data_IF_160975082651
#
_entry.id   IF_160975082651
#
_cell.length_a   1.000
_cell.length_b   1.000
_cell.length_c   1.000
_cell.angle_alpha   90.00
_cell.angle_beta   90.00
_cell.angle_gamma   90.00
#
_symmetry.space_group_name_H-M   'P 1'
#
loop_
_entity.id
_entity.type
_entity.pdbx_description
1 polymer ?
#
# COMPACT_ATOMS: atom_id res chain seq x y z
N UNK A 1 4.53 20.08 -40.43
CA UNK A 1 5.87 19.03 -39.57
C UNK A 1 6.84 19.70 -39.09
N UNK A 2 6.47 19.73 -37.54
CA UNK A 2 7.90 20.25 -36.97
C UNK A 2 8.65 18.87 -36.53
N UNK A 3 9.80 19.32 -36.71
CA UNK A 3 11.34 18.15 -36.77
C UNK A 3 10.92 17.90 -35.17
N UNK A 4 10.20 16.88 -34.45
CA UNK A 4 10.15 16.13 -32.41
C UNK A 4 11.55 16.52 -32.66
N UNK A 5 12.72 17.26 -31.71
CA UNK A 5 13.69 17.11 -31.03
C UNK A 5 13.88 16.27 -30.55
N UNK A 6 13.99 14.63 -30.36
CA UNK A 6 14.00 13.52 -29.86
C UNK A 6 14.65 14.02 -28.03
N UNK A 7 13.91 14.41 -27.42
CA UNK A 7 14.09 14.47 -25.80
C UNK A 7 14.61 13.15 -25.94
N UNK A 8 15.94 12.83 -25.77
CA UNK A 8 16.60 11.61 -25.32
C UNK A 8 15.62 10.13 -25.33
N UNK A 9 14.79 9.59 -26.00
CA UNK A 9 14.13 8.84 -26.36
C UNK A 9 13.90 6.83 -25.15
N UNK A 10 15.11 7.39 -24.86
CA UNK A 10 15.57 6.29 -23.56
C UNK A 10 14.24 6.50 -22.15
N UNK A 11 13.77 7.43 -22.30
CA UNK A 11 13.24 8.08 -20.60
C UNK A 11 11.69 8.47 -20.82
N UNK A 12 11.09 8.48 -22.07
CA UNK A 12 9.75 8.63 -21.85
C UNK A 12 8.56 7.53 -22.13
N UNK A 13 9.72 6.13 -22.07
CA UNK A 13 8.84 5.16 -22.26
C UNK A 13 8.28 4.13 -20.59
N UNK A 14 8.80 4.81 -19.41
CA UNK A 14 8.88 4.37 -18.00
C UNK A 14 8.06 4.80 -17.18
N UNK A 15 7.82 6.01 -17.22
CA UNK A 15 7.49 7.02 -15.52
C UNK A 15 6.05 7.68 -16.16
N UNK A 16 5.27 6.19 -15.64
CA UNK A 16 3.98 6.94 -14.63
C UNK A 16 4.16 8.04 -13.98
N UNK A 17 4.94 8.89 -13.74
CA UNK A 17 4.78 10.38 -13.57
C UNK A 17 4.46 11.29 -14.32
N UNK A 18 4.57 10.67 -15.24
CA UNK A 18 3.49 11.53 -16.22
C UNK A 18 1.48 11.19 -15.80
N UNK A 19 1.75 9.83 -16.19
CA UNK A 19 0.22 9.95 -15.31
C UNK A 19 -0.17 10.61 -14.54
N UNK A 20 0.26 10.99 -13.37
CA UNK A 20 -0.36 11.67 -11.76
C UNK A 20 -0.67 13.69 -12.57
N UNK A 21 0.63 13.89 -13.05
CA UNK A 21 0.07 15.38 -14.00
C UNK A 21 -0.95 15.78 -15.29
N UNK A 22 -0.57 14.44 -15.88
CA UNK A 22 -1.68 14.13 -17.23
C UNK A 22 -3.34 13.88 -16.51
N UNK A 23 -3.15 12.58 -15.39
CA UNK A 23 -4.30 12.18 -14.60
C UNK A 23 -4.64 14.15 -13.88
N UNK A 24 -4.02 15.09 -13.48
CA UNK A 24 -4.60 16.43 -12.99
C UNK A 24 -4.82 17.14 -13.50
N UNK A 25 -4.12 17.38 -14.88
CA UNK A 25 -4.80 17.85 -16.06
C UNK A 25 -5.96 17.34 -16.52
N UNK A 26 -6.04 16.12 -17.00
CA UNK A 26 -7.08 15.43 -17.40
C UNK A 26 -8.49 15.43 -16.35
N UNK A 27 -7.68 15.15 -15.13
CA UNK A 27 -8.87 15.75 -14.50
C UNK A 27 -9.43 16.64 -13.77
N UNK A 28 -8.57 17.61 -14.42
CA UNK A 28 -9.13 19.49 -14.27
C UNK A 28 -10.21 19.42 -15.55
N UNK A 29 -9.46 18.64 -16.24
CA UNK A 29 -10.56 18.79 -17.84
C UNK A 29 -11.85 17.83 -17.71
N UNK A 30 -11.93 17.18 -17.40
CA UNK A 30 -13.00 15.90 -17.09
C UNK A 30 -14.07 16.23 -16.76
N UNK A 31 -14.00 17.18 -15.68
CA UNK A 31 -15.41 17.50 -15.08
C UNK A 31 -15.37 19.02 -15.84
N UNK A 32 -14.91 19.76 -17.18
CA UNK A 32 -15.45 20.76 -16.95
C UNK A 32 -16.29 20.83 -18.60
N UNK A 33 -16.90 21.84 -19.12
CA UNK A 33 -17.80 21.71 -20.55
C UNK A 33 -16.39 21.67 -21.17
N UNK A 34 -17.12 20.87 -22.49
CA UNK A 34 -16.37 21.04 -23.69
C UNK A 34 -15.37 22.44 -24.26
N UNK A 35 -16.05 23.03 -23.96
CA UNK A 35 -15.78 24.55 -24.27
C UNK A 35 -14.59 24.77 -24.00
N UNK A 36 -14.73 24.54 -22.43
CA UNK A 36 -13.29 24.67 -21.80
C UNK A 36 -12.07 24.13 -21.32
N UNK A 37 -12.31 22.99 -21.83
CA UNK A 37 -11.67 22.06 -21.75
C UNK A 37 -9.94 22.15 -22.77
N UNK A 38 -9.93 22.85 -23.92
CA UNK A 38 -8.81 22.96 -24.43
C UNK A 38 -8.32 24.47 -23.87
N UNK A 39 -8.91 25.51 -23.02
CA UNK A 39 -8.10 26.80 -22.64
C UNK A 39 -7.44 26.07 -21.22
N UNK A 40 -8.51 25.62 -20.31
CA UNK A 40 -7.64 24.86 -19.35
C UNK A 40 -6.72 24.20 -19.33
N UNK A 41 -6.56 23.20 -20.73
CA UNK A 41 -5.49 22.20 -21.04
C UNK A 41 -4.32 23.57 -21.10
N UNK A 42 -4.59 24.51 -22.51
CA UNK A 42 -3.50 25.21 -22.96
C UNK A 42 -2.67 26.30 -22.03
N UNK A 43 -3.55 26.46 -20.56
CA UNK A 43 -3.15 27.39 -19.77
C UNK A 43 -1.99 26.47 -18.75
N UNK A 44 -2.42 25.23 -18.75
CA UNK A 44 -1.05 23.62 -17.52
C UNK A 44 -0.06 23.45 -18.59
N UNK A 45 -0.32 23.58 -19.63
CA UNK A 45 0.97 23.14 -20.32
C UNK A 45 2.38 23.87 -20.54
N UNK A 46 2.11 25.21 -20.52
CA UNK A 46 3.76 25.98 -19.77
C UNK A 46 3.99 25.98 -18.37
N UNK A 47 3.18 25.30 -17.26
CA UNK A 47 3.49 25.21 -16.42
C UNK A 47 4.46 23.70 -16.10
N UNK A 48 3.43 22.82 -16.80
CA UNK A 48 3.85 21.07 -16.92
C UNK A 48 5.34 21.59 -18.18
N UNK A 49 5.39 21.75 -18.79
CA UNK A 49 6.85 21.81 -19.32
C UNK A 49 7.87 22.70 -18.35
N UNK A 50 7.65 23.46 -17.75
CA UNK A 50 8.43 24.26 -16.88
C UNK A 50 9.11 23.21 -15.53
N UNK A 51 7.84 22.44 -15.21
CA UNK A 51 7.94 21.49 -14.15
C UNK A 51 8.82 20.30 -14.69
N UNK A 52 8.47 19.79 -15.87
CA UNK A 52 9.29 18.46 -16.72
C UNK A 52 10.90 19.05 -16.64
N UNK A 53 10.83 20.21 -17.36
CA UNK A 53 12.38 20.87 -17.13
C UNK A 53 12.94 21.21 -15.24
N UNK A 54 12.35 21.15 -14.64
CA UNK A 54 12.71 21.54 -13.68
C UNK A 54 13.14 19.84 -12.73
N UNK A 55 12.15 19.12 -13.23
CA UNK A 55 12.62 18.13 -12.56
C UNK A 55 13.94 17.21 -13.52
N UNK A 56 13.82 17.77 -14.47
CA UNK A 56 14.80 16.98 -15.55
C UNK A 56 16.31 17.25 -15.00
N UNK A 57 16.26 18.59 -14.49
CA UNK A 57 16.95 19.32 -14.05
C UNK A 57 18.02 18.63 -12.85
N UNK A 58 16.82 18.97 -11.47
CA UNK A 58 17.08 18.33 -10.36
C UNK A 58 17.63 16.56 -10.77
N UNK A 59 17.14 15.89 -11.64
CA UNK A 59 17.68 14.17 -12.06
C UNK A 59 19.22 14.62 -12.18
N UNK A 60 20.07 15.50 -11.81
CA UNK A 60 20.87 15.64 -12.20
C UNK A 60 22.15 14.68 -10.78
N UNK A 61 20.95 14.42 -9.74
CA UNK A 61 21.41 13.13 -8.79
C UNK A 61 21.67 12.14 -9.76
N UNK A 62 22.82 12.10 -9.12
CA UNK A 62 24.29 10.87 -9.81
C UNK A 62 23.26 9.83 -10.44
N UNK A 63 23.54 8.84 -11.16
CA UNK A 63 23.05 8.45 -11.79
C UNK A 63 23.16 7.00 -11.07
N UNK A 64 24.29 6.91 -10.13
CA UNK A 64 24.65 6.05 -9.05
C UNK A 64 23.35 5.98 -7.63
N UNK A 65 22.74 7.08 -7.13
CA UNK A 65 21.86 7.10 -6.53
C UNK A 65 20.61 6.64 -6.95
N UNK A 66 20.03 6.67 -8.47
CA UNK A 66 18.71 6.02 -8.52
C UNK A 66 19.08 4.36 -8.75
N UNK A 67 20.07 4.05 -9.42
CA UNK A 67 20.62 2.83 -9.61
C UNK A 67 20.01 1.87 -7.92
N UNK A 68 20.98 2.50 -6.89
CA UNK A 68 20.64 2.08 -5.75
C UNK A 68 19.29 2.28 -5.55
N UNK A 69 19.01 3.41 -5.12
CA UNK A 69 17.16 3.60 -4.82
C UNK A 69 16.06 2.42 -5.31
N UNK A 70 16.39 2.08 -7.04
CA UNK A 70 15.82 1.16 -7.56
C UNK A 70 15.97 -0.21 -6.66
N UNK A 71 17.01 -0.30 -6.61
CA UNK A 71 17.47 -1.84 -6.61
C UNK A 71 17.39 -2.08 -5.36
N UNK A 72 17.18 -1.08 -4.31
CA UNK A 72 17.11 -1.16 -2.81
C UNK A 72 16.17 -2.33 -2.14
N UNK A 73 14.71 -1.36 -3.28
CA UNK A 73 13.58 -1.69 -2.82
C UNK A 73 13.58 -3.31 -3.27
N UNK A 74 13.85 -3.89 -4.13
CA UNK A 74 14.22 -5.17 -4.36
C UNK A 74 14.68 -6.26 -3.73
N UNK A 75 16.21 -5.88 -3.31
CA UNK A 75 16.95 -6.22 -2.36
C UNK A 75 16.32 -6.31 -0.92
N UNK A 76 15.77 -5.50 -0.74
CA UNK A 76 15.01 -5.58 0.86
C UNK A 76 13.84 -6.33 0.41
N UNK A 77 12.90 -6.71 -0.58
CA UNK A 77 11.82 -7.53 -0.94
C UNK A 77 12.36 -8.95 -1.26
N UNK A 78 13.43 -9.19 -1.55
CA UNK A 78 13.72 -10.52 -1.66
C UNK A 78 14.89 -11.08 -0.29
N UNK A 79 15.22 -10.07 0.49
CA UNK A 79 15.75 -10.45 1.57
C UNK A 79 14.56 -10.71 2.70
N UNK A 80 13.55 -10.37 2.83
CA UNK A 80 11.80 -10.23 3.21
C UNK A 80 11.76 -11.87 2.89
N UNK A 81 11.35 -11.90 2.16
CA UNK A 81 11.35 -13.75 1.11
C UNK A 81 11.95 -14.71 1.82
N UNK A 82 13.60 -14.35 1.48
CA UNK A 82 14.15 -15.10 2.26
C UNK A 82 14.40 -15.84 4.04
N UNK A 83 14.10 -14.46 4.46
CA UNK A 83 13.45 -14.47 6.01
C UNK A 83 12.36 -15.58 6.18
N UNK A 84 11.32 -14.89 6.00
CA UNK A 84 10.17 -15.65 5.70
C UNK A 84 10.03 -17.32 4.97
N UNK A 85 11.18 -17.45 4.13
CA UNK A 85 11.48 -19.28 3.51
C UNK A 85 12.28 -19.78 4.82
N UNK A 86 13.07 -19.42 5.32
CA UNK A 86 14.09 -19.63 6.72
C UNK A 86 13.55 -20.03 8.05
N UNK A 87 12.08 -19.19 7.84
CA UNK A 87 11.45 -18.93 9.18
C UNK A 87 10.05 -20.43 8.87
N UNK A 88 9.69 -20.60 8.18
CA UNK A 88 8.45 -21.69 7.27
C UNK A 88 9.84 -22.99 7.37
N UNK A 89 10.80 -23.21 7.54
CA UNK A 89 11.24 -24.25 7.31
C UNK A 89 11.87 -24.51 8.51
N UNK A 90 12.15 -23.69 9.31
CA UNK A 90 12.44 -23.89 10.56
C UNK A 90 11.22 -24.20 12.08
N UNK A 91 10.30 -24.00 11.26
CA UNK A 91 8.76 -23.34 11.96
C UNK A 91 8.38 -25.56 11.84
N UNK A 92 8.87 -26.40 10.87
CA UNK A 92 8.14 -27.57 10.85
C UNK A 92 8.47 -28.46 11.83
N UNK A 93 9.29 -28.12 12.88
CA UNK A 93 9.03 -28.67 13.87
C UNK A 93 7.75 -28.83 14.83
N UNK A 94 6.91 -29.79 14.60
CA UNK A 94 5.32 -29.18 15.49
C UNK A 94 5.85 -28.69 16.84
N UNK A 95 5.64 -27.84 17.20
CA UNK A 95 5.45 -27.06 18.88
C UNK A 95 4.73 -28.16 19.39
N UNK A 96 5.05 -28.64 20.83
CA UNK A 96 4.05 -29.57 21.61
C UNK A 96 3.24 -28.19 21.79
N UNK A 97 1.93 -28.95 21.90
CA UNK A 97 0.26 -27.78 22.25
C UNK A 97 0.75 -27.72 23.71
N UNK A 98 1.19 -28.09 24.35
CA UNK A 98 1.27 -27.82 25.96
C UNK A 98 2.54 -26.50 25.86
N UNK A 99 3.01 -26.27 24.98
CA UNK A 99 4.02 -25.22 25.75
C UNK A 99 3.82 -23.83 24.72
N UNK A 100 2.70 -23.01 25.41
CA UNK A 100 2.55 -22.21 24.93
C UNK A 100 3.35 -20.77 24.73
N UNK A 101 4.16 -21.05 25.48
CA UNK A 101 5.41 -19.78 26.24
C UNK A 101 6.50 -19.86 26.01
N UNK A 102 7.57 -20.81 25.31
CA UNK A 102 8.70 -20.71 25.16
C UNK A 102 8.72 -21.41 24.04
N UNK A 103 9.26 -21.16 22.59
CA UNK A 103 10.13 -21.65 21.87
C UNK A 103 11.74 -22.13 22.97
N UNK A 104 11.54 -22.96 23.33
CA UNK A 104 12.54 -23.18 24.28
C UNK A 104 13.76 -23.67 23.38
N UNK A 105 14.67 -22.63 23.81
CA UNK A 105 16.00 -22.82 22.45
C UNK A 105 17.20 -23.30 22.94
N UNK A 106 16.73 -23.99 24.04
CA UNK A 106 17.41 -24.68 24.91
C UNK A 106 18.05 -26.09 24.56
N UNK A 107 16.84 -26.62 23.75
CA UNK A 107 16.75 -28.40 23.98
C UNK A 107 16.69 -28.58 22.01
N UNK A 108 16.73 -27.37 21.09
CA UNK A 108 16.74 -27.34 20.18
C UNK A 108 17.95 -27.43 19.13
N UNK A 109 17.92 -29.08 18.79
CA UNK A 109 19.28 -29.46 17.58
C UNK A 109 20.55 -27.98 17.60
N UNK A 110 21.22 -28.40 17.02
CA UNK A 110 22.51 -27.73 16.98
C UNK A 110 21.64 -26.89 15.32
N UNK A 111 21.47 -27.90 14.59
CA UNK A 111 20.77 -26.85 13.21
C UNK A 111 19.87 -25.81 13.61
N UNK A 112 18.76 -26.06 14.54
CA UNK A 112 17.65 -24.78 14.69
C UNK A 112 18.39 -23.99 15.20
N UNK A 113 19.54 -23.79 15.93
CA UNK A 113 20.32 -22.91 16.59
C UNK A 113 20.82 -22.06 15.13
N UNK A 114 21.56 -22.69 14.51
CA UNK A 114 22.24 -22.02 13.55
C UNK A 114 21.33 -21.34 12.80
N UNK A 115 19.84 -21.98 12.73
CA UNK A 115 18.68 -21.19 11.83
C UNK A 115 18.28 -19.71 12.72
N UNK A 116 18.23 -20.08 13.78
CA UNK A 116 17.83 -18.97 14.58
C UNK A 116 18.41 -17.63 14.95
N UNK A 117 20.07 -18.31 14.84
CA UNK A 117 20.98 -16.70 14.47
C UNK A 117 20.94 -16.46 13.17
N UNK A 118 20.68 -16.90 12.31
CA UNK A 118 20.98 -16.70 10.98
C UNK A 118 19.69 -15.87 10.52
N UNK A 119 18.57 -16.28 10.75
CA UNK A 119 17.39 -15.68 11.06
C UNK A 119 17.21 -13.83 11.75
N UNK A 120 18.04 -13.95 13.14
CA UNK A 120 18.35 -12.78 13.64
C UNK A 120 18.93 -12.34 13.11
N UNK A 121 20.02 -12.25 12.26
CA UNK A 121 20.96 -11.15 11.80
C UNK A 121 20.52 -10.77 10.53
N UNK A 122 19.96 -11.76 9.77
CA UNK A 122 19.32 -11.26 8.19
C UNK A 122 18.37 -10.15 8.68
N UNK A 123 17.41 -10.49 10.05
CA UNK A 123 16.44 -9.42 10.35
C UNK A 123 17.43 -8.22 11.02
N UNK A 124 17.87 -8.04 11.26
CA UNK A 124 18.97 -6.75 11.87
C UNK A 124 19.54 -6.39 10.56
N UNK A 125 19.94 -6.75 9.66
CA UNK A 125 20.88 -6.05 8.32
C UNK A 125 19.57 -5.80 7.77
N UNK A 126 18.26 -6.33 7.74
CA UNK A 126 17.04 -5.92 6.86
C UNK A 126 16.55 -4.57 7.56
N UNK A 127 16.59 -4.31 8.92
CA UNK A 127 16.07 -3.70 9.79
C UNK A 127 17.06 -2.36 9.28
N UNK A 128 18.18 -2.27 9.29
CA UNK A 128 19.20 -1.03 9.36
C UNK A 128 18.85 -0.88 7.57
N UNK A 129 19.03 -1.79 6.83
CA UNK A 129 18.57 -1.51 5.44
C UNK A 129 17.26 -0.46 5.49
N UNK A 130 16.49 -1.07 5.64
CA UNK A 130 15.02 -0.32 5.82
C UNK A 130 14.80 0.92 6.62
N UNK A 131 15.56 1.39 7.95
CA UNK A 131 16.13 2.24 8.29
C UNK A 131 16.40 3.98 6.93
N UNK A 132 17.67 2.99 7.09
CA UNK A 132 18.74 3.69 5.71
C UNK A 132 17.80 4.36 4.26
N UNK A 133 16.90 3.21 4.21
CA UNK A 133 16.22 3.58 3.23
C UNK A 133 14.89 4.75 3.53
N UNK A 134 14.55 4.36 4.48
CA UNK A 134 13.62 5.42 5.07
C UNK A 134 13.61 6.31 5.04
N UNK A 135 15.12 6.79 5.88
CA UNK A 135 15.57 8.11 6.27
C UNK A 135 16.46 8.67 4.79
N UNK A 136 16.86 8.04 3.53
CA UNK A 136 17.04 8.71 2.30
C UNK A 136 16.05 9.03 1.70
N UNK A 137 14.72 8.32 1.75
CA UNK A 137 13.58 8.69 0.91
C UNK A 137 13.46 10.25 1.94
N UNK A 138 13.32 10.12 2.82
CA UNK A 138 12.47 11.73 3.28
C UNK A 138 13.25 12.65 3.33
N UNK A 139 14.39 12.37 3.46
CA UNK A 139 15.98 13.61 3.15
C UNK A 139 15.72 13.93 1.24
N UNK A 140 15.55 12.87 0.46
CA UNK A 140 15.14 13.39 -0.78
C UNK A 140 13.71 13.54 -1.03
N UNK A 141 12.24 13.75 -0.25
CA UNK A 141 11.17 14.75 -0.23
C UNK A 141 11.62 15.68 0.32
N UNK A 142 12.05 15.55 1.41
CA UNK A 142 12.05 16.50 2.13
C UNK A 142 12.87 18.11 1.43
N UNK A 143 13.95 17.52 0.48
CA UNK A 143 14.97 18.31 -0.10
C UNK A 143 13.95 19.10 -1.48
N UNK A 144 13.30 17.87 -2.48
CA UNK A 144 12.61 18.58 -3.09
C UNK A 144 11.04 19.64 -2.76
N UNK A 145 10.40 19.46 -1.56
CA UNK A 145 9.72 19.88 -0.87
C UNK A 145 10.40 21.49 -0.43
N UNK A 146 11.72 22.03 0.00
CA UNK A 146 12.73 23.01 0.52
C UNK A 146 12.61 23.73 -0.66
N UNK A 147 12.76 23.11 -2.11
CA UNK A 147 13.08 23.73 -3.13
C UNK A 147 12.09 24.27 -4.09
N UNK A 148 10.84 23.42 -3.80
CA UNK A 148 10.20 23.98 -4.07
C UNK A 148 9.46 25.14 -3.62
N UNK A 149 9.44 24.93 -2.11
CA UNK A 149 9.02 26.29 -1.19
C UNK A 149 9.77 27.40 -1.51
N UNK A 150 11.03 27.45 -1.46
CA UNK A 150 12.23 28.38 -1.93
C UNK A 150 11.78 28.73 -3.22
N UNK A 151 11.78 28.82 -4.32
CA UNK A 151 11.42 29.28 -5.57
C UNK A 151 9.97 29.98 -5.46
N UNK A 152 9.06 29.03 -4.65
CA UNK A 152 7.79 29.80 -4.90
C UNK A 152 7.71 31.25 -3.89
N UNK A 153 8.11 30.58 -2.55
CA UNK A 153 8.58 32.00 -1.63
C UNK A 153 9.19 33.31 -2.52
N UNK A 154 10.16 33.03 -2.97
CA UNK A 154 11.16 33.45 -3.65
C UNK A 154 10.04 35.05 -4.54
N UNK A 155 9.50 33.62 -5.86
CA UNK A 155 8.40 34.87 -6.59
C UNK A 155 7.54 35.58 -5.53
N UNK A 156 6.84 35.29 -4.78
CA UNK A 156 6.18 35.83 -4.22
C UNK A 156 6.66 37.22 -3.53
N UNK A 157 7.69 37.02 -3.01
CA UNK A 157 8.89 38.14 -2.12
C UNK A 157 8.88 39.07 -3.63
N UNK A 158 9.15 39.01 -4.68
CA UNK A 158 9.92 39.94 -5.86
C UNK A 158 8.70 40.18 -6.22
N UNK A 159 7.41 39.42 -6.55
CA UNK A 159 5.85 40.34 -6.80
C UNK A 159 5.14 41.22 -6.18
N UNK A 160 5.82 41.31 -5.08
CA UNK A 160 5.43 42.60 -3.98
C UNK A 160 5.53 43.77 -3.92
N UNK A 161 5.86 44.32 -5.22
CA UNK A 161 6.25 45.82 -5.91
C UNK A 161 4.86 46.23 -6.11
N UNK A 162 3.86 45.50 -6.81
CA UNK A 162 2.98 46.06 -7.67
C UNK A 162 1.41 45.38 -6.90
N UNK A 163 0.60 46.18 -6.16
CA UNK A 163 -0.51 46.09 -6.19
C UNK A 163 -1.29 45.12 -6.34
N UNK A 164 -1.09 43.49 -6.46
CA UNK A 164 -1.89 42.63 -6.76
C UNK A 164 -2.53 42.31 -5.27
N UNK A 165 -4.20 42.35 -5.54
CA UNK A 165 -4.76 42.09 -4.40
C UNK A 165 -4.97 40.22 -4.06
N UNK A 166 -5.08 40.10 -2.79
CA UNK A 166 -4.52 38.67 -2.34
C UNK A 166 -5.50 37.81 -2.58
N UNK A 167 -7.26 38.07 -3.60
CA UNK A 167 -7.43 37.45 -4.05
C UNK A 167 -7.14 36.83 -5.58
N UNK A 168 -5.89 36.47 -6.18
CA UNK A 168 -5.19 36.23 -7.15
C UNK A 168 -5.76 34.67 -7.40
N UNK A 169 -6.41 34.11 -8.26
CA UNK A 169 -7.39 33.09 -8.07
C UNK A 169 -5.73 31.69 -8.38
N UNK A 170 -4.84 32.50 -8.79
CA UNK A 170 -3.23 31.78 -8.76
C UNK A 170 -2.52 31.25 -7.81
N UNK A 171 -2.47 31.93 -6.44
CA UNK A 171 -1.78 31.57 -5.12
C UNK A 171 -3.35 30.45 -4.71
N UNK A 172 -4.52 30.66 -4.88
CA UNK A 172 -5.19 29.51 -4.11
C UNK A 172 -4.90 28.20 -5.63
N UNK A 173 -4.76 27.87 -6.31
CA UNK A 173 -4.19 26.96 -6.99
C UNK A 173 -3.16 26.36 -6.62
N UNK A 174 -1.90 27.08 -6.62
CA UNK A 174 -0.85 26.65 -5.98
C UNK A 174 -0.76 26.29 -4.91
N UNK A 175 -1.19 26.59 -3.63
CA UNK A 175 -1.56 26.50 -2.44
C UNK A 175 -2.02 24.68 -2.78
N UNK A 176 -3.14 24.61 -3.33
CA UNK A 176 -4.15 23.65 -3.65
C UNK A 176 -2.58 22.75 -4.59
N UNK A 177 -2.44 22.70 -5.48
CA UNK A 177 -1.53 21.68 -5.77
C UNK A 177 0.02 20.88 -4.67
N UNK A 178 0.29 22.29 -4.05
CA UNK A 178 1.38 21.60 -2.92
C UNK A 178 0.71 21.06 -1.77
N UNK A 179 -0.67 21.46 -1.64
CA UNK A 179 -1.68 20.01 -0.86
C UNK A 179 -1.67 18.95 -1.27
N UNK A 180 -1.88 18.43 -2.45
CA UNK A 180 -1.88 17.55 -2.89
C UNK A 180 -0.53 16.64 -3.39
N UNK A 181 0.42 17.40 -3.35
CA UNK A 181 1.81 17.11 -3.66
C UNK A 181 2.25 16.63 -2.21
N UNK A 182 1.74 17.43 -1.24
CA UNK A 182 1.86 16.69 0.25
C UNK A 182 0.82 15.43 0.78
N UNK A 183 -0.35 15.41 0.23
CA UNK A 183 -0.73 14.32 0.79
C UNK A 183 -0.05 13.04 -0.07
N UNK A 184 -0.04 13.08 -1.69
CA UNK A 184 0.71 12.14 -2.08
C UNK A 184 2.10 11.76 -1.86
N UNK A 185 2.84 12.35 -1.27
CA UNK A 185 3.80 11.89 -0.50
C UNK A 185 4.21 11.59 1.06
N UNK A 186 2.91 12.01 1.71
CA UNK A 186 2.26 11.52 3.42
C UNK A 186 1.78 9.68 3.07
N UNK A 187 1.47 9.66 1.86
CA UNK A 187 0.91 8.39 2.02
C UNK A 187 1.83 7.35 1.63
N UNK A 188 3.28 8.00 0.69
CA UNK A 188 3.92 6.69 0.50
C UNK A 188 4.82 6.67 1.72
N UNK A 189 5.47 7.87 2.58
CA UNK A 189 6.02 7.64 3.70
C UNK A 189 5.26 7.00 4.75
N UNK A 190 3.99 7.27 5.27
CA UNK A 190 3.43 6.70 5.57
C UNK A 190 3.56 4.88 5.46
N UNK A 191 3.91 4.37 4.17
CA UNK A 191 3.97 2.42 3.60
C UNK A 191 5.09 2.55 4.15
N UNK A 192 6.05 3.19 4.46
CA UNK A 192 7.43 2.92 4.64
C UNK A 192 7.78 3.02 5.61
N UNK A 193 7.46 4.09 6.49
CA UNK A 193 7.53 4.23 7.58
C UNK A 193 6.67 2.52 8.80
N UNK A 194 5.08 2.26 8.42
CA UNK A 194 4.43 0.89 8.58
C UNK A 194 5.96 -0.05 8.35
N UNK A 195 6.18 -0.28 6.95
CA UNK A 195 7.05 -1.49 6.95
C UNK A 195 8.16 -1.38 7.81
N UNK A 196 9.04 -0.17 8.10
CA UNK A 196 10.08 0.22 9.11
C UNK A 196 9.66 -0.66 10.51
N UNK A 197 8.46 0.00 10.80
CA UNK A 197 7.59 -0.56 11.96
C UNK A 197 7.52 -2.05 12.72
N UNK A 198 7.23 -2.42 11.45
CA UNK A 198 7.00 -4.30 11.18
C UNK A 198 8.08 -4.93 10.92
N UNK A 199 9.16 -4.69 10.67
CA UNK A 199 10.20 -4.63 10.28
C UNK A 199 11.22 -4.78 11.83
N UNK A 200 11.12 -4.01 12.76
CA UNK A 200 11.48 -4.06 14.00
C UNK A 200 10.33 -4.30 14.93
N UNK A 201 9.11 -4.57 14.80
CA UNK A 201 8.48 -5.31 15.11
C UNK A 201 8.09 -7.29 15.38
N UNK A 202 9.47 -7.74 14.57
CA UNK A 202 9.60 -8.46 13.66
C UNK A 202 11.07 -9.13 14.68
N UNK A 203 11.55 -8.59 15.90
CA UNK A 203 12.28 -8.84 16.84
C UNK A 203 11.55 -9.36 18.18
N UNK A 204 10.54 -9.17 18.07
CA UNK A 204 9.37 -9.66 19.14
C UNK A 204 7.80 -10.51 18.65
N UNK A 205 7.78 -10.46 17.73
CA UNK A 205 7.54 -11.55 16.81
C UNK A 205 7.71 -11.75 15.24
N UNK A 206 7.66 -13.21 15.09
CA UNK A 206 8.04 -13.65 13.76
C UNK A 206 6.93 -13.58 12.88
N UNK A 207 6.13 -13.35 13.46
CA UNK A 207 4.03 -12.78 12.41
C UNK A 207 4.90 -11.78 11.73
N UNK A 208 5.48 -10.50 12.71
CA UNK A 208 5.04 -9.24 11.84
C UNK A 208 6.62 -9.64 10.32
N UNK A 209 7.00 -10.42 10.12
CA UNK A 209 7.68 -10.52 8.73
C UNK A 209 6.63 -10.66 7.32
N UNK A 210 5.59 -11.86 8.12
CA UNK A 210 4.74 -11.76 6.78
C UNK A 210 4.22 -10.36 6.30
N UNK A 211 3.83 -9.72 7.65
CA UNK A 211 3.54 -7.71 6.94
C UNK A 211 4.47 -7.14 6.57
N UNK A 212 5.57 -7.49 6.55
CA UNK A 212 6.97 -6.89 5.65
C UNK A 212 7.05 -7.17 4.16
N UNK A 213 6.46 -8.59 4.17
CA UNK A 213 5.86 -9.20 2.44
C UNK A 213 5.02 -8.26 1.55
N UNK A 214 4.34 -7.89 2.18
CA UNK A 214 3.49 -7.33 1.75
C UNK A 214 3.76 -5.70 1.14
N UNK A 215 5.44 -5.92 1.32
CA UNK A 215 5.87 -4.60 0.15
C UNK A 215 5.86 -5.22 -1.28
N UNK A 216 5.81 -6.37 -1.33
CA UNK A 216 5.16 -6.95 -2.93
C UNK A 216 4.82 -6.33 -3.83
N UNK A 217 3.49 -5.74 -2.77
CA UNK A 217 2.39 -5.25 -3.67
C UNK A 217 3.13 -4.15 -4.31
N UNK A 218 3.62 -3.13 -3.12
CA UNK A 218 4.85 -1.69 -3.87
C UNK A 218 5.36 -1.77 -4.66
N UNK A 219 6.14 -3.02 -4.56
CA UNK A 219 7.51 -3.10 -5.10
C UNK A 219 6.57 -3.96 -7.02
N UNK A 220 5.60 -4.90 -6.92
CA UNK A 220 5.49 -5.24 -8.38
C UNK A 220 4.00 -3.95 -8.89
N UNK A 221 4.21 -3.87 -10.10
CA UNK A 221 3.31 -2.81 -10.83
C UNK A 221 1.65 -3.80 -11.13
N UNK A 222 1.89 -5.20 -11.64
CA UNK A 222 0.83 -5.53 -11.58
C UNK A 222 0.02 -5.87 -10.38
N UNK A 223 0.19 -6.44 -9.65
CA UNK A 223 -0.45 -6.73 -8.01
C UNK A 223 -0.77 -5.13 -7.27
N UNK A 224 0.08 -3.95 -7.83
CA UNK A 224 -0.89 -2.77 -7.33
C UNK A 224 -2.23 -2.73 -8.33
N UNK A 225 -1.94 -3.12 -10.00
CA UNK A 225 -3.26 -2.67 -10.58
C UNK A 225 -4.09 -3.40 -9.58
N UNK A 226 -4.13 -4.73 -9.98
CA UNK A 226 -4.73 -5.64 -9.65
C UNK A 226 -5.83 -4.66 -8.11
N UNK A 227 -4.97 -4.91 -6.84
CA UNK A 227 -5.46 -4.16 -5.61
C UNK A 227 -6.40 -2.82 -5.85
N UNK A 228 -5.79 -1.52 -6.68
CA UNK A 228 -6.69 -0.92 -7.17
C UNK A 228 -7.68 -1.37 -7.76
N UNK A 229 -7.83 -2.09 -8.96
CA UNK A 229 -9.24 -2.50 -9.34
C UNK A 229 -10.56 -2.95 -8.06
N UNK A 230 -10.08 -3.68 -7.45
CA UNK A 230 -10.58 -4.03 -6.16
C UNK A 230 -11.20 -2.70 -5.41
N UNK A 231 -9.70 -1.67 -4.89
CA UNK A 231 -10.48 -1.00 -4.08
C UNK A 231 -11.11 0.07 -4.80
N UNK A 232 -10.76 0.62 -6.34
CA UNK A 232 -11.87 1.98 -6.81
C UNK A 232 -13.58 1.05 -6.50
N UNK A 233 -14.04 -0.27 -6.07
CA UNK A 233 -15.04 -1.21 -6.63
C UNK A 233 -15.24 -1.82 -5.18
N UNK A 234 -14.87 -1.18 -4.15
CA UNK A 234 -15.27 -1.45 -2.56
C UNK A 234 -15.98 -1.38 -2.40
N UNK A 235 -17.11 -0.15 -2.78
CA UNK A 235 -17.86 0.82 -1.75
C UNK A 235 -19.22 -0.18 -2.44
N UNK A 236 -19.69 -0.79 -3.68
CA UNK A 236 -19.99 -1.88 -4.53
C UNK A 236 -20.04 -2.96 -3.86
N UNK A 237 -19.02 -3.67 -4.01
CA UNK A 237 -17.97 -4.78 -3.09
C UNK A 237 -19.23 -5.10 -1.65
N UNK A 238 -18.85 -3.71 -0.80
CA UNK A 238 -19.12 -3.32 0.77
C UNK A 238 -20.39 -4.02 0.81
N UNK A 239 -21.40 -3.34 -0.29
CA UNK A 239 -23.28 -3.27 -0.30
C UNK A 239 -23.29 -4.86 -0.32
N UNK A 240 -22.55 -5.25 -1.13
CA UNK A 240 -23.01 -6.83 -1.53
C UNK A 240 -22.58 -7.76 -0.57
N UNK A 241 -21.52 -7.65 -0.08
CA UNK A 241 -21.11 -8.13 1.24
C UNK A 241 -22.88 -8.02 2.85
N UNK A 242 -22.68 -6.27 2.35
CA UNK A 242 -23.49 -6.30 3.62
C UNK A 242 -25.00 -6.88 3.02
N UNK A 243 -25.38 -7.62 1.80
CA UNK A 243 -26.80 -8.04 1.35
C UNK A 243 -25.99 -9.52 1.83
N UNK A 244 -25.33 -10.21 1.50
CA UNK A 244 -25.28 -11.58 1.77
C UNK A 244 -25.05 -11.58 3.10
N UNK A 245 -24.90 -10.73 3.90
CA UNK A 245 -24.84 -11.05 5.84
C UNK A 245 -26.43 -10.96 5.95
N UNK A 246 -27.77 -10.00 5.25
CA UNK A 246 -28.62 -10.09 5.60
C UNK A 246 -29.42 -11.53 4.77
N UNK A 247 -28.82 -11.45 3.80
CA UNK A 247 -29.50 -12.90 3.59
C UNK A 247 -29.58 -14.36 4.37
N UNK A 248 -28.42 -14.11 4.61
CA UNK A 248 -27.72 -15.37 5.60
C UNK A 248 -28.68 -15.38 7.29
N UNK A 249 -28.57 -14.01 7.85
CA UNK A 249 -29.77 -13.35 8.65
C UNK A 249 -31.10 -14.49 8.61
N UNK A 250 -31.76 -13.66 7.55
CA UNK A 250 -33.12 -14.39 7.20
C UNK A 250 -32.81 -16.01 6.88
N UNK A 251 -32.14 -16.44 6.78
CA UNK A 251 -31.83 -17.91 6.24
C UNK A 251 -31.69 -18.67 7.60
N UNK A 252 -31.10 -18.14 8.51
CA UNK A 252 -30.86 -18.28 10.04
C UNK A 252 -32.23 -18.64 10.72
N UNK A 253 -32.28 -17.10 10.70
CA UNK A 253 -33.82 -16.67 11.33
C UNK A 253 -34.83 -18.06 10.94
N UNK A 254 -35.14 -18.32 9.69
CA UNK A 254 -36.36 -19.47 9.30
C UNK A 254 -35.68 -20.43 9.92
N UNK A 255 -34.81 -21.09 9.44
CA UNK A 255 -34.25 -22.64 10.29
C UNK A 255 -34.09 -22.38 11.57
N UNK A 256 -34.42 -21.40 12.12
CA UNK A 256 -33.81 -21.48 13.59
C UNK A 256 -35.36 -21.69 13.94
N UNK A 257 -36.27 -20.82 13.35
CA UNK A 257 -38.12 -20.78 13.52
C UNK A 257 -38.56 -22.08 13.29
N UNK A 258 -38.36 -22.42 12.26
CA UNK A 258 -38.63 -23.92 11.85
C UNK A 258 -38.17 -24.78 12.80
N UNK A 259 -37.19 -25.14 13.31
CA UNK A 259 -36.72 -26.14 14.23
C UNK A 259 -35.63 -26.92 13.59
N UNK A 260 -34.98 -26.49 12.07
CA UNK A 260 -34.30 -27.46 11.28
C UNK A 260 -32.95 -27.21 12.02
N UNK A 261 -32.57 -26.92 13.75
CA UNK A 261 -31.75 -26.82 14.13
C UNK A 261 -31.24 -28.09 14.38
N UNK A 262 -32.31 -29.24 14.65
CA UNK A 262 -31.65 -30.49 14.39
C UNK A 262 -30.71 -31.02 13.68
N UNK A 263 -30.63 -30.48 12.58
CA UNK A 263 -29.85 -30.87 11.55
C UNK A 263 -28.58 -30.40 11.33
N UNK A 264 -27.97 -29.69 12.72
CA UNK A 264 -26.60 -28.68 12.29
C UNK A 264 -25.74 -29.13 13.82
N UNK A 265 -26.35 -30.13 14.71
CA UNK A 265 -26.04 -30.80 15.21
C UNK A 265 -24.72 -31.54 14.86
N UNK A 266 -23.07 -31.16 14.88
CA UNK A 266 -21.88 -32.04 14.98
C UNK A 266 -22.09 -33.47 15.41
N UNK A 267 -22.32 -34.56 14.35
CA UNK A 267 -22.31 -35.70 15.53
C UNK A 267 -20.65 -35.96 15.46
N UNK A 268 -20.85 -36.55 16.90
CA UNK A 268 -19.60 -37.52 17.37
C UNK A 268 -19.28 -37.20 18.67
N UNK A 269 -19.84 -36.37 19.70
CA UNK A 269 -19.51 -36.50 20.90
C UNK A 269 -20.75 -36.06 21.50
N UNK A 270 -21.88 -35.87 20.68
CA UNK A 270 -23.19 -35.99 21.46
C UNK A 270 -23.73 -33.98 22.14
N UNK A 271 -22.71 -33.46 22.40
CA UNK A 271 -23.21 -32.34 22.81
C UNK A 271 -22.70 -31.17 21.91
N UNK A 272 -23.48 -30.52 21.23
CA UNK A 272 -23.09 -29.25 20.10
C UNK A 272 -24.43 -28.91 20.13
N UNK A 273 -24.48 -27.80 20.60
CA UNK A 273 -25.68 -26.52 20.36
C UNK A 273 -25.47 -25.65 19.61
N UNK A 274 -24.94 -26.48 18.66
CA UNK A 274 -24.22 -25.24 17.30
C UNK A 274 -25.49 -24.54 17.21
N UNK A 275 -26.55 -24.36 17.62
CA UNK A 275 -27.57 -23.00 17.10
C UNK A 275 -28.72 -23.13 17.90
N UNK A 276 -28.10 -23.05 19.39
CA UNK A 276 -29.22 -22.83 20.03
C UNK A 276 -29.56 -21.31 20.58
N UNK A 277 -29.32 -20.44 19.96
CA UNK A 277 -28.95 -19.36 20.12
C UNK A 277 -28.78 -18.58 18.20
N UNK A 278 -29.81 -17.56 17.82
CA UNK A 278 -30.09 -16.98 16.62
C UNK A 278 -28.84 -16.72 16.17
N UNK A 279 -27.59 -15.62 16.78
CA UNK A 279 -26.48 -15.28 16.33
C UNK A 279 -25.65 -16.45 16.13
N UNK A 280 -25.53 -17.51 16.75
CA UNK A 280 -24.67 -18.87 16.83
C UNK A 280 -24.82 -19.42 15.51
N UNK A 281 -26.29 -19.76 14.67
CA UNK A 281 -26.84 -20.06 13.73
C UNK A 281 -26.11 -19.20 12.78
N UNK A 282 -26.36 -18.24 12.64
CA UNK A 282 -25.52 -17.22 11.74
C UNK A 282 -24.25 -17.48 11.57
N UNK A 283 -23.77 -17.41 12.30
CA UNK A 283 -22.12 -17.64 12.45
C UNK A 283 -22.15 -18.85 11.92
N UNK A 284 -22.50 -20.21 12.30
CA UNK A 284 -22.58 -21.57 11.66
C UNK A 284 -22.73 -21.67 9.98
N UNK A 285 -23.68 -21.09 9.55
CA UNK A 285 -23.90 -21.25 8.72
C UNK A 285 -23.37 -20.44 7.52
N UNK A 286 -22.58 -19.33 8.30
CA UNK A 286 -21.33 -18.44 7.21
C UNK A 286 -20.27 -19.13 7.31
N UNK A 287 -19.71 -20.11 8.60
CA UNK A 287 -18.35 -20.65 8.57
C UNK A 287 -18.26 -21.85 7.74
N UNK A 288 -19.72 -22.64 7.63
CA UNK A 288 -19.86 -23.86 6.99
C UNK A 288 -20.72 -24.00 5.95
N UNK A 289 -21.79 -23.01 5.47
CA UNK A 289 -22.20 -22.85 4.38
C UNK A 289 -21.89 -21.90 3.14
N UNK A 290 -21.16 -20.92 3.73
CA UNK A 290 -20.17 -20.06 2.33
C UNK A 290 -19.45 -20.99 1.76
N UNK A 291 -18.61 -21.37 2.18
CA UNK A 291 -17.64 -22.42 1.64
C UNK A 291 -17.87 -23.38 0.56
N UNK A 292 -18.89 -24.15 0.95
CA UNK A 292 -19.08 -24.75 0.22
C UNK A 292 -19.99 -24.55 -0.72
N UNK A 293 -19.52 -25.23 -1.94
CA UNK A 293 -20.01 -24.64 -3.59
C UNK A 293 -21.61 -25.71 -3.59
N UNK A 294 -22.14 -26.49 -2.72
CA UNK A 294 -23.51 -26.87 -2.72
C UNK A 294 -24.61 -27.18 -2.14
N UNK A 295 -24.00 -25.50 -1.15
CA UNK A 295 -25.09 -24.97 -0.36
C UNK A 295 -25.14 -26.11 0.75
N UNK A 296 -25.93 -25.80 1.84
CA UNK A 296 -26.28 -26.25 3.42
C UNK A 296 -27.06 -27.44 3.09
N UNK A 297 -26.85 -28.43 2.57
CA UNK A 297 -27.38 -30.08 2.17
C UNK A 297 -27.56 -30.78 3.68
#
# INVERSE_FOLDING_TARGET
>A
FFPFTPIRGGMLRERRKDILHHAAVVSAVDGKPDADRLSVFLAGVPEYIAEVRAYGRERLVSPGARFVATYAEWCLLLLSVAINVLLLVSSTKTPDPNDLHTYDVGNAGVESRCAGVAVLVLTLIQIAAQVVYSIGAFVGIWVQFSSAYRVHYGRLKRGRVDGASASSPKIVLIARAAAYAFEGVAARTTGRVFFTGMSVGALFSPICHAFVVLMLVEVVPTLRRVLTSIVRNAKSLLWTAALVVVCMYCFAAVTFYTGYTRYFTPDTTGVGGNCDNLPQCVFILATYGLPTTGGIT
#
